data_IF_964276440535
#
_entry.id   IF_964276440535
#
_cell.length_a   1.000
_cell.length_b   1.000
_cell.length_c   1.000
_cell.angle_alpha   90.00
_cell.angle_beta   90.00
_cell.angle_gamma   90.00
#
_symmetry.space_group_name_H-M   'P 1'
#
loop_
_entity.id
_entity.type
_entity.pdbx_description
1 polymer ?
#
# COMPACT_ATOMS: atom_id res chain seq x y z
N UNK A 1 -16.42 -9.08 -8.62
CA UNK A 1 -17.17 -10.16 -7.46
C UNK A 1 -18.61 -10.21 -7.53
N UNK A 2 -18.38 -11.43 -7.79
CA UNK A 2 -19.94 -11.70 -8.39
C UNK A 2 -21.32 -11.96 -7.67
N UNK A 3 -20.79 -11.60 -5.99
CA UNK A 3 -21.87 -11.58 -5.01
C UNK A 3 -22.70 -9.86 -5.96
N UNK A 4 -23.95 -10.22 -5.90
CA UNK A 4 -24.76 -8.80 -6.22
C UNK A 4 -24.59 -8.15 -5.07
N UNK A 5 -24.28 -8.30 -3.51
CA UNK A 5 -24.32 -7.16 -2.80
C UNK A 5 -22.89 -6.54 -2.40
N UNK A 6 -22.14 -7.41 -2.58
CA UNK A 6 -20.64 -6.61 -3.26
C UNK A 6 -20.13 -5.68 -4.10
N UNK A 7 -20.46 -6.55 -5.08
CA UNK A 7 -19.95 -5.68 -6.29
C UNK A 7 -18.43 -5.47 -6.67
N UNK A 8 -17.97 -5.42 -5.61
CA UNK A 8 -16.26 -4.93 -5.31
C UNK A 8 -15.56 -5.31 -6.84
N UNK A 9 -14.50 -4.50 -7.74
CA UNK A 9 -14.20 -4.74 -8.70
C UNK A 9 -12.74 -5.94 -7.98
N UNK A 10 -12.94 -7.18 -8.97
CA UNK A 10 -11.69 -8.58 -8.57
C UNK A 10 -10.45 -7.65 -9.34
N UNK A 11 -9.13 -8.11 -8.69
CA UNK A 11 -7.84 -7.84 -9.58
C UNK A 11 -7.56 -9.62 -9.62
N UNK A 12 -7.48 -9.94 -10.73
CA UNK A 12 -6.66 -11.41 -10.88
C UNK A 12 -5.14 -11.59 -11.66
N UNK A 13 -3.86 -11.38 -10.34
CA UNK A 13 -3.07 -11.83 -11.05
C UNK A 13 -2.66 -13.18 -11.99
N UNK A 14 -1.72 -12.51 -13.20
CA UNK A 14 -1.90 -13.95 -14.10
C UNK A 14 -1.75 -15.41 -13.65
N UNK A 15 -1.00 -15.48 -12.54
CA UNK A 15 -0.18 -16.73 -12.00
C UNK A 15 -1.53 -17.31 -10.71
N UNK A 16 -2.61 -16.41 -10.33
CA UNK A 16 -3.45 -17.14 -9.20
C UNK A 16 -4.70 -17.31 -10.33
N UNK A 17 -4.96 -18.85 -10.04
CA UNK A 17 -6.08 -19.31 -9.98
C UNK A 17 -7.53 -18.82 -9.52
N UNK A 18 -7.43 -18.09 -8.27
CA UNK A 18 -8.75 -17.69 -7.48
C UNK A 18 -7.76 -16.79 -6.70
N UNK A 19 -9.08 -15.79 -6.62
CA UNK A 19 -8.49 -14.50 -5.83
C UNK A 19 -9.33 -14.45 -4.20
N UNK A 20 -8.93 -13.85 -3.43
CA UNK A 20 -10.29 -13.26 -2.35
C UNK A 20 -10.76 -12.18 -2.70
N UNK A 21 -12.26 -11.99 -2.17
CA UNK A 21 -12.63 -10.51 -2.33
C UNK A 21 -12.38 -9.87 -1.00
N UNK A 22 -11.78 -8.85 -1.07
CA UNK A 22 -11.43 -8.04 0.22
C UNK A 22 -12.67 -7.24 0.85
N UNK A 23 -14.16 -7.45 -0.14
CA UNK A 23 -14.95 -6.71 0.50
C UNK A 23 -16.04 -8.03 1.09
N UNK A 24 -15.96 -9.13 0.80
CA UNK A 24 -16.94 -10.18 1.35
C UNK A 24 -16.15 -11.16 1.46
N UNK A 25 -14.72 -11.51 1.48
CA UNK A 25 -14.26 -12.25 2.31
C UNK A 25 -14.34 -13.62 1.20
N UNK A 26 -15.11 -14.25 0.70
CA UNK A 26 -15.35 -14.68 -0.57
C UNK A 26 -14.31 -14.96 -1.58
N UNK A 27 -13.50 -16.38 -1.58
CA UNK A 27 -12.92 -16.74 -2.29
C UNK A 27 -13.47 -17.02 -4.20
N UNK A 28 -12.90 -16.91 -5.26
CA UNK A 28 -13.31 -16.54 -6.30
C UNK A 28 -12.77 -17.41 -7.54
N UNK A 29 -12.59 -18.06 -8.41
CA UNK A 29 -12.19 -18.53 -9.41
C UNK A 29 -12.49 -18.17 -10.68
N UNK A 30 -10.70 -17.74 -11.07
CA UNK A 30 -10.95 -17.15 -12.43
C UNK A 30 -12.01 -17.36 -13.84
N UNK A 31 -12.39 -19.04 -13.90
CA UNK A 31 -13.06 -19.32 -14.74
C UNK A 31 -14.60 -19.21 -14.37
N UNK A 32 -15.27 -18.24 -13.27
CA UNK A 32 -16.21 -18.20 -12.54
C UNK A 32 -16.60 -16.53 -13.23
N UNK A 33 -15.41 -15.88 -13.97
CA UNK A 33 -15.51 -14.47 -13.49
C UNK A 33 -16.50 -13.88 -15.21
N UNK A 34 -17.46 -12.91 -15.29
CA UNK A 34 -17.90 -12.26 -16.12
C UNK A 34 -17.32 -10.80 -16.22
N UNK A 35 -17.18 -10.07 -17.40
CA UNK A 35 -16.41 -9.02 -17.72
C UNK A 35 -14.88 -8.39 -17.61
N UNK A 36 -14.57 -9.02 -18.13
CA UNK A 36 -12.98 -9.38 -17.95
C UNK A 36 -12.42 -8.18 -18.98
N UNK A 37 -11.63 -7.40 -18.26
CA UNK A 37 -10.92 -6.63 -19.33
C UNK A 37 -9.20 -6.26 -18.86
N UNK A 38 -8.45 -6.92 -19.55
CA UNK A 38 -7.30 -6.44 -19.37
C UNK A 38 -7.00 -4.70 -18.81
N UNK A 39 -6.06 -4.80 -17.01
CA UNK A 39 -6.17 -3.45 -16.82
C UNK A 39 -4.37 -3.65 -16.49
N UNK A 40 -4.22 -2.34 -17.37
CA UNK A 40 -2.86 -1.86 -17.14
C UNK A 40 -2.47 -1.54 -15.64
N UNK A 41 -1.55 -2.12 -15.36
CA UNK A 41 -0.69 -2.75 -14.02
C UNK A 41 -0.25 -1.35 -13.66
N UNK A 42 -1.01 0.18 -13.78
CA UNK A 42 -0.51 1.29 -13.43
C UNK A 42 -1.72 2.01 -12.75
N UNK A 43 -1.86 1.93 -11.59
CA UNK A 43 -2.77 2.40 -10.90
C UNK A 43 -3.08 2.22 -9.38
N UNK A 44 -4.25 2.71 -8.93
CA UNK A 44 -4.25 3.11 -7.57
C UNK A 44 -4.55 1.21 -6.85
N UNK A 45 -5.34 0.54 -7.76
CA UNK A 45 -6.00 -0.38 -7.30
C UNK A 45 -4.65 -1.87 -6.92
N UNK A 46 -3.21 -1.81 -7.86
CA UNK A 46 -1.91 -2.57 -7.53
C UNK A 46 -1.21 -1.81 -5.92
N UNK A 47 -1.71 -0.38 -5.74
CA UNK A 47 -1.15 -0.23 -4.50
C UNK A 47 -2.39 -0.49 -3.62
N UNK A 48 -3.42 -0.15 -3.75
CA UNK A 48 -4.10 -1.10 -2.57
C UNK A 48 -4.32 -2.38 -2.52
N UNK A 49 -3.75 -3.23 -3.51
CA UNK A 49 -3.73 -4.39 -3.73
C UNK A 49 -2.17 -4.95 -2.58
N UNK A 50 -1.07 -4.35 -2.64
CA UNK A 50 0.19 -4.25 -2.17
C UNK A 50 0.17 -3.89 -0.78
N UNK A 51 -1.01 -2.75 -0.45
CA UNK A 51 -1.00 -2.11 0.76
C UNK A 51 -1.75 -2.98 1.94
N UNK A 52 -2.59 -3.65 1.09
CA UNK A 52 -3.42 -5.08 1.69
C UNK A 52 -2.76 -6.13 2.22
N UNK A 53 -1.89 -6.49 0.87
CA UNK A 53 -0.71 -7.87 1.07
C UNK A 53 0.36 -7.50 2.35
N UNK A 54 0.88 -6.48 2.27
CA UNK A 54 1.63 -5.17 3.20
C UNK A 54 1.06 -5.23 4.80
N UNK A 55 -0.65 -5.19 4.68
CA UNK A 55 -0.97 -5.14 5.82
C UNK A 55 -1.29 -6.90 6.68
N UNK A 56 -1.30 -7.29 5.42
CA UNK A 56 -0.87 -9.13 6.02
C UNK A 56 0.00 -9.27 6.62
N UNK A 57 1.27 -9.58 5.82
CA UNK A 57 2.56 -9.52 6.24
C UNK A 57 2.81 -8.90 7.69
N UNK A 58 2.64 -7.93 8.07
CA UNK A 58 2.62 -7.24 9.34
C UNK A 58 1.86 -7.92 10.40
N UNK A 59 1.20 -9.22 10.10
CA UNK A 59 0.35 -10.01 10.73
C UNK A 59 1.01 -11.31 10.85
N UNK A 60 1.88 -11.71 9.89
CA UNK A 60 2.41 -12.71 10.02
C UNK A 60 4.06 -13.39 10.58
N UNK A 61 4.40 -13.13 11.69
CA UNK A 61 5.32 -12.87 12.43
C UNK A 61 5.36 -15.38 11.90
N UNK A 62 6.84 -14.90 11.40
CA UNK A 62 8.09 -16.48 11.23
C UNK A 62 8.37 -17.08 9.84
N UNK A 63 9.34 -16.55 9.66
CA UNK A 63 10.49 -17.30 9.06
C UNK A 63 11.89 -16.71 9.72
N UNK A 64 12.57 -17.29 10.14
CA UNK A 64 13.68 -17.08 11.09
C UNK A 64 14.84 -16.84 10.06
N UNK A 65 15.43 -15.53 9.32
CA UNK A 65 16.74 -15.32 9.09
C UNK A 65 16.30 -13.81 8.74
N UNK A 66 16.83 -12.63 9.38
CA UNK A 66 17.35 -11.65 9.57
C UNK A 66 16.05 -10.85 9.55
N UNK A 67 15.67 -10.92 10.78
CA UNK A 67 14.66 -9.91 11.16
C UNK A 67 15.10 -8.02 10.78
N UNK A 68 14.50 -8.08 9.31
CA UNK A 68 14.33 -6.47 9.43
C UNK A 68 13.78 -5.83 10.37
N UNK A 69 14.34 -4.42 10.70
CA UNK A 69 13.62 -3.74 11.58
C UNK A 69 12.67 -2.87 11.16
N UNK A 70 11.10 -3.23 11.44
CA UNK A 70 9.78 -2.94 11.76
C UNK A 70 9.84 -2.10 12.61
N UNK A 71 9.04 -0.88 11.97
CA UNK A 71 8.51 0.48 12.95
C UNK A 71 6.93 0.34 12.26
N UNK A 72 6.06 0.74 13.28
CA UNK A 72 4.46 0.69 12.93
C UNK A 72 4.31 -0.57 11.90
N UNK A 73 4.74 -1.69 12.06
CA UNK A 73 4.67 -3.21 11.10
C UNK A 73 4.92 -2.52 9.87
N UNK A 74 5.78 -1.91 9.49
CA UNK A 74 6.00 -1.37 8.13
C UNK A 74 7.73 -1.75 8.05
N UNK A 75 8.67 -2.34 7.26
CA UNK A 75 10.11 -2.18 7.30
C UNK A 75 10.75 -0.91 6.66
N UNK A 76 11.58 -0.96 6.53
CA UNK A 76 12.62 0.35 5.56
C UNK A 76 12.40 0.05 4.40
N UNK A 77 12.26 -1.27 3.90
CA UNK A 77 12.36 -1.97 2.35
C UNK A 77 10.95 -1.42 1.66
N UNK A 78 9.67 -1.54 2.44
CA UNK A 78 8.18 -1.42 2.60
C UNK A 78 8.30 0.53 2.35
N UNK A 79 8.91 0.86 2.96
CA UNK A 79 8.86 2.34 2.74
C UNK A 79 9.33 3.00 1.78
N UNK A 80 10.78 2.01 1.09
CA UNK A 80 11.19 2.24 -0.05
C UNK A 80 10.58 2.07 -1.22
N UNK A 81 9.54 0.87 -1.34
CA UNK A 81 8.56 0.77 -1.90
C UNK A 81 7.26 1.80 -2.56
N UNK A 82 7.03 2.45 -1.10
CA UNK A 82 5.89 3.19 -0.91
C UNK A 82 6.20 5.04 -1.33
N UNK A 83 7.58 5.34 -0.64
CA UNK A 83 7.66 6.36 -1.02
C UNK A 83 7.86 7.07 -2.52
N UNK A 84 8.04 6.64 -3.89
CA UNK A 84 7.62 7.02 -4.98
C UNK A 84 6.35 7.34 -4.84
N UNK A 85 5.16 6.53 -4.80
CA UNK A 85 3.56 7.03 -4.88
C UNK A 85 3.15 7.83 -3.62
N UNK A 86 3.84 7.75 -2.65
CA UNK A 86 3.87 9.22 -1.45
C UNK A 86 4.14 10.81 -1.99
N UNK A 87 5.19 10.46 -3.34
CA UNK A 87 5.66 11.85 -3.87
C UNK A 87 4.79 12.04 -5.01
N UNK A 88 3.47 11.15 -5.74
CA UNK A 88 2.55 11.18 -6.41
C UNK A 88 1.14 11.39 -6.04
N UNK A 89 0.58 11.17 -5.17
CA UNK A 89 -0.43 10.89 -4.91
C UNK A 89 -0.53 11.67 -3.43
N UNK A 90 -1.69 12.34 -3.07
CA UNK A 90 -2.03 13.08 -2.05
C UNK A 90 -3.23 12.65 -1.30
N UNK A 91 -3.69 12.72 -0.15
CA UNK A 91 -4.87 12.48 0.42
C UNK A 91 -5.89 13.56 0.10
N UNK A 92 -6.56 13.72 -0.37
CA UNK A 92 -7.95 14.50 -0.32
C UNK A 92 -8.51 14.56 0.79
N UNK A 93 -9.00 15.90 1.09
CA UNK A 93 -9.52 15.82 3.12
C UNK A 93 -10.76 15.57 2.74
N UNK A 94 -11.48 15.77 1.84
CA UNK A 94 -12.98 16.01 1.77
C UNK A 94 -13.59 14.54 1.43
N UNK A 95 -12.96 14.07 0.44
CA UNK A 95 -13.03 12.46 0.52
C UNK A 95 -12.72 11.20 1.09
N UNK A 96 -11.41 11.79 1.46
CA UNK A 96 -10.81 10.54 2.29
C UNK A 96 -9.95 9.81 1.58
N UNK A 97 -10.15 9.91 0.00
CA UNK A 97 -9.81 9.33 -0.47
C UNK A 97 -8.22 9.75 -1.30
N UNK A 98 -7.38 8.70 -1.92
CA UNK A 98 -5.74 9.21 -2.75
C UNK A 98 -6.23 9.95 -3.93
N UNK A 99 -5.32 10.88 -4.49
CA UNK A 99 -5.94 11.82 -5.41
C UNK A 99 -4.68 11.84 -5.90
N UNK A 100 -4.25 12.11 -7.32
CA UNK A 100 -2.95 12.57 -7.85
C UNK A 100 -2.88 14.05 -7.51
N UNK A 101 -1.70 14.49 -7.22
CA UNK A 101 -1.49 15.52 -6.54
C UNK A 101 -2.01 16.68 -7.90
N UNK A 102 -1.38 16.65 -8.97
CA UNK A 102 -2.32 17.46 -10.26
C UNK A 102 -3.50 17.41 -10.21
N UNK A 103 -4.19 16.52 -9.85
CA UNK A 103 -6.03 16.79 -9.65
C UNK A 103 -6.03 17.41 -8.27
N UNK A 104 -5.15 17.98 -7.67
CA UNK A 104 -5.64 18.63 -6.38
C UNK A 104 -5.02 19.99 -6.43
N UNK A 105 -4.46 20.44 -8.04
CA UNK A 105 -3.91 21.53 -7.78
C UNK A 105 -2.49 22.01 -7.61
N UNK A 106 -2.03 20.61 -7.49
CA UNK A 106 0.13 20.77 -6.94
C UNK A 106 0.39 20.08 -8.41
N UNK A 107 2.06 20.09 -7.86
CA UNK A 107 2.91 20.15 -8.74
C UNK A 107 2.99 18.29 -8.99
N UNK A 108 3.06 17.87 -10.32
CA UNK A 108 2.86 16.49 -10.26
C UNK A 108 4.03 15.44 -9.41
N UNK A 109 5.17 15.85 -8.46
CA UNK A 109 5.88 15.64 -7.76
C UNK A 109 5.78 16.37 -6.03
N UNK A 110 5.76 15.69 -4.88
CA UNK A 110 5.95 16.50 -3.95
C UNK A 110 7.48 16.90 -3.70
N UNK A 111 7.52 18.05 -3.63
CA UNK A 111 9.02 18.87 -3.01
C UNK A 111 9.10 18.58 -1.50
N UNK A 112 9.59 17.53 -0.95
CA UNK A 112 10.58 17.09 0.15
C UNK A 112 11.05 18.11 0.73
N UNK A 113 11.52 19.06 0.21
CA UNK A 113 12.11 20.77 0.87
C UNK A 113 11.00 21.46 1.04
N UNK A 114 9.86 20.98 0.93
CA UNK A 114 8.65 22.01 2.26
C UNK A 114 8.27 21.28 3.37
N UNK A 115 9.13 20.40 3.63
CA UNK A 115 9.64 19.55 4.84
C UNK A 115 10.30 20.40 5.93
N UNK A 116 11.56 20.54 5.07
CA UNK A 116 12.93 20.80 5.76
C UNK A 116 12.97 21.64 6.85
N UNK A 117 11.62 22.56 6.91
CA UNK A 117 12.12 23.44 8.41
C UNK A 117 11.24 23.00 9.38
N UNK A 118 10.96 21.46 9.19
CA UNK A 118 9.69 20.70 10.50
C UNK A 118 11.44 19.67 10.53
N UNK A 119 10.91 19.65 12.33
CA UNK A 119 11.95 18.50 13.05
C UNK A 119 10.79 17.27 13.27
N UNK A 120 11.24 15.93 12.93
CA UNK A 120 9.91 14.83 12.85
C UNK A 120 10.85 14.75 14.29
N UNK A 121 9.75 14.14 15.63
CA UNK A 121 9.99 13.37 16.14
C UNK A 121 10.04 12.20 16.22
N UNK A 122 11.22 11.46 16.42
CA UNK A 122 11.24 9.72 16.28
C UNK A 122 10.41 9.53 18.01
N UNK A 123 9.30 8.46 17.92
CA UNK A 123 8.50 7.92 18.71
C UNK A 123 9.85 7.20 19.75
N UNK A 124 9.80 7.38 21.16
CA UNK A 124 10.69 6.67 21.97
C UNK A 124 11.24 5.13 22.18
N UNK A 125 10.18 4.71 21.59
CA UNK A 125 10.06 2.90 21.78
C UNK A 125 10.64 2.87 20.48
N UNK A 126 11.13 3.52 19.30
CA UNK A 126 12.28 3.30 18.08
C UNK A 126 13.39 4.00 18.00
N UNK A 127 13.85 4.93 18.97
CA UNK A 127 14.74 5.33 18.96
C UNK A 127 16.01 4.23 19.24
N UNK A 128 16.07 2.88 19.84
CA UNK A 128 16.85 1.90 20.33
C UNK A 128 16.76 1.23 18.70
N UNK A 129 16.50 1.54 17.71
CA UNK A 129 16.19 0.01 16.52
C UNK A 129 17.52 0.42 15.71
N UNK A 130 18.24 0.35 15.42
CA UNK A 130 19.16 0.53 14.15
C UNK A 130 19.00 0.64 13.16
N UNK A 131 19.69 1.30 12.11
CA UNK A 131 19.13 1.93 10.93
C UNK A 131 17.76 2.73 11.32
N UNK A 132 17.17 2.71 11.80
CA UNK A 132 15.87 3.44 12.25
C UNK A 132 15.96 4.99 13.26
N UNK A 133 16.49 5.08 14.44
CA UNK A 133 16.32 5.48 15.55
C UNK A 133 17.75 5.93 15.87
N UNK A 134 18.76 4.59 15.00
CA UNK A 134 20.27 5.03 15.47
C UNK A 134 20.76 4.68 14.30
N UNK A 135 21.56 5.55 13.85
CA UNK A 135 22.55 5.30 12.72
C UNK A 135 22.97 4.05 13.03
N UNK A 136 24.33 3.36 11.67
CA UNK A 136 24.63 2.08 11.77
C UNK A 136 25.98 2.27 11.91
#
# INVERSE_FOLDING_TARGET
>A
CPNPQCKKKLYFPSHEASVECTGCGQRHTQSGLTNLGLTEWYGIGAIERLLQELQKESNRTTVVNQELPKVNGLTNYLCTILSPLLTIYGMDRSTGRAKLLTEMGKSPVFDCAQLGDRAFLIDPQHLAISGYGRDR
#
